data_IF_934786272059
#
_entry.id   IF_934786272059
#
_cell.length_a   1.000
_cell.length_b   1.000
_cell.length_c   1.000
_cell.angle_alpha   90.00
_cell.angle_beta   90.00
_cell.angle_gamma   90.00
#
_symmetry.space_group_name_H-M   'P 1'
#
loop_
_entity.id
_entity.type
_entity.pdbx_description
1 polymer ?
#
# COMPACT_ATOMS: atom_id res chain seq x y z
N UNK A 1 -15.33 7.58 21.71
CA UNK A 1 -14.12 7.74 20.84
C UNK A 1 -14.31 8.84 19.77
N UNK A 2 -14.11 9.70 19.57
CA UNK A 2 -13.67 10.44 18.22
C UNK A 2 -12.62 10.32 17.21
N UNK A 3 -13.60 9.86 16.49
CA UNK A 3 -12.24 9.55 15.26
C UNK A 3 -11.63 11.04 15.21
N UNK A 4 -10.39 10.60 15.25
CA UNK A 4 -9.74 12.26 14.58
C UNK A 4 -9.90 12.89 12.85
N UNK A 5 -9.88 13.91 12.79
CA UNK A 5 -10.52 14.31 11.41
C UNK A 5 -9.84 13.64 10.25
N UNK A 6 -8.13 13.06 10.43
CA UNK A 6 -7.68 12.07 9.46
C UNK A 6 -7.74 10.95 9.46
N UNK A 7 -8.10 10.61 10.37
CA UNK A 7 -8.56 9.31 10.41
C UNK A 7 -10.23 9.02 10.03
N UNK A 8 -10.86 10.05 9.96
CA UNK A 8 -12.16 9.93 9.31
C UNK A 8 -12.05 9.92 7.66
N UNK A 9 -10.79 10.79 7.52
CA UNK A 9 -10.53 10.90 6.01
C UNK A 9 -10.13 9.48 5.34
N UNK A 10 -9.04 8.75 6.43
CA UNK A 10 -8.58 7.48 5.88
C UNK A 10 -9.78 6.74 5.99
N UNK A 11 -10.39 6.67 6.81
CA UNK A 11 -11.51 5.48 6.85
C UNK A 11 -12.49 5.76 5.31
N UNK A 12 -12.85 6.73 4.83
CA UNK A 12 -13.81 6.80 3.77
C UNK A 12 -13.22 6.89 2.38
N UNK A 13 -12.10 7.32 2.37
CA UNK A 13 -11.66 7.67 1.09
C UNK A 13 -10.58 6.05 0.61
N UNK A 14 -9.48 6.01 2.03
CA UNK A 14 -8.52 4.75 1.97
C UNK A 14 -10.10 3.29 1.76
N UNK A 15 -10.37 2.92 2.68
CA UNK A 15 -11.20 1.94 2.83
C UNK A 15 -12.24 1.86 1.91
N UNK A 16 -12.66 3.11 0.88
CA UNK A 16 -13.61 2.87 -0.41
C UNK A 16 -12.53 2.02 -1.60
N UNK A 17 -11.65 3.18 -1.94
CA UNK A 17 -10.29 2.54 -2.69
C UNK A 17 -10.00 0.89 -2.17
N UNK A 18 -9.99 0.31 -1.07
CA UNK A 18 -9.39 -1.01 -0.74
C UNK A 18 -10.24 -1.95 -1.01
N UNK A 19 -11.44 -1.33 -0.69
CA UNK A 19 -12.85 -2.52 -1.09
C UNK A 19 -13.44 -2.51 -2.61
N UNK A 20 -13.22 -1.60 -3.11
CA UNK A 20 -13.38 -0.99 -4.59
C UNK A 20 -12.10 -2.37 -5.48
N UNK A 21 -11.25 -2.08 -4.61
CA UNK A 21 -9.89 -2.75 -5.27
C UNK A 21 -9.24 -4.52 -4.89
N UNK A 22 -9.88 -4.46 -3.89
CA UNK A 22 -10.12 -5.94 -3.19
C UNK A 22 -11.23 -7.04 -4.30
N UNK A 23 -12.00 -6.24 -5.03
CA UNK A 23 -12.90 -7.10 -5.71
C UNK A 23 -12.50 -7.31 -7.09
N UNK A 24 -11.97 -6.05 -7.72
CA UNK A 24 -10.53 -6.08 -8.88
C UNK A 24 -9.62 -7.27 -8.79
N UNK A 25 -8.69 -6.62 -7.68
CA UNK A 25 -8.00 -8.03 -7.06
C UNK A 25 -8.04 -9.41 -7.40
N UNK A 26 -9.55 -9.54 -7.28
CA UNK A 26 -9.78 -10.99 -6.80
C UNK A 26 -10.62 -11.42 -8.34
N UNK A 27 -11.11 -10.80 -9.26
CA UNK A 27 -10.82 -10.75 -10.48
C UNK A 27 -9.92 -10.69 -11.27
N UNK A 28 -8.72 -9.76 -11.32
CA UNK A 28 -7.23 -10.23 -12.09
C UNK A 28 -6.71 -11.19 -11.54
N UNK A 29 -6.63 -12.06 -10.68
CA UNK A 29 -5.78 -13.08 -9.79
C UNK A 29 -6.75 -14.39 -10.68
N UNK A 30 -7.99 -14.56 -10.21
CA UNK A 30 -8.70 -15.39 -11.36
C UNK A 30 -8.31 -15.69 -12.76
N UNK A 31 -8.38 -14.42 -13.60
CA UNK A 31 -7.89 -14.34 -14.93
C UNK A 31 -6.57 -14.59 -14.91
N UNK A 32 -5.73 -14.43 -14.38
CA UNK A 32 -4.40 -14.41 -14.57
C UNK A 32 -4.31 -16.04 -14.28
N UNK A 33 -4.62 -16.91 -13.22
CA UNK A 33 -4.38 -18.42 -12.70
C UNK A 33 -4.85 -19.40 -13.86
N UNK A 34 -6.32 -18.22 -14.54
CA UNK A 34 -6.39 -19.27 -16.15
C UNK A 34 -5.48 -19.36 -16.80
N UNK A 35 -5.48 -17.80 -17.40
CA UNK A 35 -3.75 -18.10 -18.49
C UNK A 35 -2.65 -18.13 -18.31
N UNK A 36 -1.76 -18.42 -17.11
CA UNK A 36 -1.07 -19.41 -16.20
C UNK A 36 -1.19 -20.56 -16.51
N UNK A 37 -2.26 -20.76 -16.66
CA UNK A 37 -2.58 -22.77 -16.30
C UNK A 37 -2.25 -23.28 -17.89
N UNK A 38 -3.44 -21.97 -18.49
CA UNK A 38 -2.84 -21.94 -20.24
C UNK A 38 -1.83 -22.31 -20.46
N UNK A 39 -0.77 -21.62 -20.40
CA UNK A 39 0.66 -21.17 -20.41
C UNK A 39 1.17 -22.73 -19.65
N UNK A 40 1.04 -22.87 -18.76
CA UNK A 40 1.68 -23.89 -18.19
C UNK A 40 1.25 -25.22 -19.19
N UNK A 41 0.21 -25.54 -19.42
CA UNK A 41 -0.35 -26.30 -20.35
C UNK A 41 0.50 -26.32 -21.57
N UNK A 42 0.19 -25.44 -22.28
CA UNK A 42 0.90 -25.12 -23.58
C UNK A 42 3.05 -25.66 -23.45
N UNK A 43 3.27 -24.97 -22.41
CA UNK A 43 4.54 -25.22 -22.34
C UNK A 43 5.30 -26.83 -21.92
N UNK A 44 4.19 -27.46 -21.14
CA UNK A 44 4.54 -28.76 -20.71
C UNK A 44 4.03 -29.55 -22.21
N UNK A 45 3.51 -28.99 -23.11
CA UNK A 45 3.10 -29.86 -24.24
C UNK A 45 4.35 -29.81 -25.40
N UNK A 46 5.01 -28.59 -25.37
CA UNK A 46 5.87 -28.15 -25.94
C UNK A 46 7.19 -28.82 -25.70
N UNK A 47 7.44 -29.29 -24.38
CA UNK A 47 8.92 -29.87 -23.69
C UNK A 47 8.46 -31.30 -24.35
N UNK A 48 7.21 -31.59 -24.15
CA UNK A 48 7.18 -33.01 -24.03
C UNK A 48 7.22 -33.24 -25.92
N UNK A 49 7.05 -32.71 -27.01
CA UNK A 49 7.20 -32.45 -27.90
C UNK A 49 8.89 -32.40 -28.30
N UNK A 50 9.62 -31.68 -27.84
CA UNK A 50 11.37 -31.47 -28.19
C UNK A 50 11.65 -33.29 -27.17
N UNK A 51 11.42 -33.37 -26.24
CA UNK A 51 11.46 -34.52 -25.66
C UNK A 51 11.76 -35.93 -26.32
N UNK A 52 10.18 -35.91 -27.39
CA UNK A 52 10.06 -36.97 -28.13
C UNK A 52 10.80 -36.88 -29.69
N UNK A 53 11.06 -35.67 -29.97
CA UNK A 53 12.25 -35.42 -31.24
C UNK A 53 13.13 -35.49 -30.67
N UNK A 54 13.92 -35.65 -30.08
CA UNK A 54 15.12 -36.26 -29.39
C UNK A 54 16.44 -34.74 -29.15
N UNK A 55 15.75 -33.69 -29.03
CA UNK A 55 16.49 -32.56 -29.22
C UNK A 55 16.65 -31.79 -27.69
N UNK A 56 16.43 -32.75 -26.63
CA UNK A 56 17.59 -32.39 -24.99
C UNK A 56 17.97 -33.45 -25.21
N UNK A 57 19.00 -33.04 -24.54
CA UNK A 57 20.21 -33.89 -23.74
C UNK A 57 19.73 -33.92 -22.64
N UNK A 58 19.38 -33.68 -21.57
CA UNK A 58 18.98 -34.05 -19.98
C UNK A 58 17.21 -33.86 -19.73
N UNK A 59 16.49 -34.56 -20.51
CA UNK A 59 15.23 -34.09 -20.56
C UNK A 59 14.81 -34.53 -19.58
N UNK A 60 15.00 -35.14 -18.21
CA UNK A 60 14.71 -35.35 -17.18
C UNK A 60 14.56 -34.56 -16.20
N UNK A 61 15.79 -33.89 -15.87
CA UNK A 61 16.53 -33.17 -14.92
C UNK A 61 15.82 -31.37 -15.49
N UNK A 62 16.15 -31.38 -17.04
CA UNK A 62 15.36 -29.78 -17.37
C UNK A 62 13.99 -29.26 -16.84
N UNK A 63 13.36 -30.68 -17.37
CA UNK A 63 11.76 -30.19 -17.17
C UNK A 63 11.20 -30.65 -15.88
N UNK A 64 12.05 -31.17 -14.57
CA UNK A 64 11.79 -31.26 -13.36
C UNK A 64 12.06 -30.04 -13.04
N UNK A 65 13.43 -28.90 -13.16
CA UNK A 65 13.61 -27.65 -13.10
C UNK A 65 12.52 -26.54 -13.22
N UNK A 66 12.30 -26.68 -14.77
CA UNK A 66 11.02 -26.04 -15.01
C UNK A 66 9.66 -26.46 -14.64
N UNK A 67 9.33 -27.38 -14.35
CA UNK A 67 7.87 -27.88 -13.15
C UNK A 67 8.28 -26.68 -12.23
N UNK A 68 9.14 -26.86 -11.34
CA UNK A 68 9.74 -26.26 -10.13
C UNK A 68 9.54 -25.02 -10.32
N UNK A 69 9.78 -24.11 -11.35
CA UNK A 69 9.53 -22.94 -11.48
C UNK A 69 8.41 -22.12 -11.92
N UNK A 70 7.28 -23.19 -12.32
CA UNK A 70 6.68 -22.54 -12.96
C UNK A 70 5.79 -23.13 -11.70
N UNK A 71 5.70 -24.09 -10.99
CA UNK A 71 4.89 -24.06 -9.21
C UNK A 71 5.23 -23.31 -8.58
N UNK A 72 6.00 -22.50 -8.25
CA UNK A 72 6.68 -21.24 -7.22
C UNK A 72 6.19 -19.98 -7.96
N UNK A 73 5.83 -19.78 -9.47
CA UNK A 73 5.80 -18.48 -9.81
C UNK A 73 3.78 -18.63 -9.87
N UNK A 74 2.82 -20.07 -10.06
CA UNK A 74 1.95 -20.19 -9.62
C UNK A 74 1.84 -20.06 -8.43
N UNK A 75 2.11 -20.57 -7.35
CA UNK A 75 1.80 -20.38 -6.14
C UNK A 75 1.90 -18.86 -5.54
N UNK A 76 2.81 -17.96 -6.48
CA UNK A 76 2.66 -16.97 -6.02
C UNK A 76 1.49 -16.19 -6.89
N UNK A 77 1.24 -16.26 -7.94
CA UNK A 77 0.16 -15.75 -8.89
C UNK A 77 -1.06 -16.35 -8.15
N UNK A 78 -1.03 -17.46 -7.35
CA UNK A 78 -2.55 -17.82 -7.00
C UNK A 78 -2.20 -17.25 -5.36
N UNK A 79 -1.92 -16.85 -4.94
CA UNK A 79 -1.65 -16.36 -4.09
C UNK A 79 -1.51 -17.60 -3.02
N UNK A 80 -1.17 -19.03 -3.30
CA UNK A 80 -1.39 -19.91 -2.45
C UNK A 80 0.05 -20.16 -1.04
N UNK A 81 -0.82 -20.02 0.29
CA UNK A 81 0.04 -20.09 1.45
C UNK A 81 -0.23 -18.42 1.83
N UNK A 82 -0.76 -17.18 1.46
CA UNK A 82 -1.14 -15.87 1.59
C UNK A 82 0.58 -15.13 1.49
N UNK A 83 1.10 -15.90 0.69
CA UNK A 83 2.60 -15.12 0.23
C UNK A 83 2.39 -13.45 -0.03
N UNK A 84 1.48 -13.37 -1.14
CA UNK A 84 1.29 -12.01 -1.44
C UNK A 84 0.62 -10.77 -0.22
N UNK A 85 -0.14 -11.57 0.63
CA UNK A 85 -0.54 -10.76 1.84
C UNK A 85 0.82 -10.83 2.49
N UNK A 86 1.76 -11.67 2.98
CA UNK A 86 3.18 -11.42 3.50
C UNK A 86 3.80 -10.27 2.98
N UNK A 87 4.11 -10.68 1.79
CA UNK A 87 4.87 -9.13 0.85
C UNK A 87 3.93 -7.50 1.74
N UNK A 88 3.12 -7.61 1.58
CA UNK A 88 1.92 -6.35 1.74
C UNK A 88 1.82 -6.35 3.45
N UNK A 89 2.17 -7.14 4.23
CA UNK A 89 2.52 -7.19 5.51
C UNK A 89 3.56 -6.58 6.00
N UNK A 90 4.66 -7.13 5.14
CA UNK A 90 6.04 -6.48 5.40
C UNK A 90 6.27 -5.58 4.68
N UNK A 91 5.82 -4.78 3.82
CA UNK A 91 5.55 -3.40 3.71
C UNK A 91 4.91 -1.97 4.61
N UNK A 92 3.62 -2.61 5.03
CA UNK A 92 3.02 -1.67 5.59
C UNK A 92 3.99 -2.05 7.18
N UNK A 93 4.74 -2.96 7.61
CA UNK A 93 5.71 -2.94 8.74
C UNK A 93 6.76 -2.19 8.78
N UNK A 94 7.21 -1.72 7.46
CA UNK A 94 8.07 -1.19 7.36
C UNK A 94 7.71 0.25 7.14
N UNK A 95 6.35 0.45 6.39
CA UNK A 95 5.96 2.04 5.92
C UNK A 95 5.46 2.40 8.25
N UNK A 96 5.37 1.65 8.97
CA UNK A 96 5.35 1.91 10.35
C UNK A 96 6.21 1.81 11.06
N UNK A 97 7.68 1.19 10.94
CA UNK A 97 8.69 1.61 11.04
C UNK A 97 9.30 3.05 10.76
N UNK A 98 9.11 3.57 9.67
CA UNK A 98 9.39 4.64 9.31
C UNK A 98 8.38 6.19 10.17
N UNK A 99 7.23 5.66 9.95
CA UNK A 99 6.87 6.61 10.51
C UNK A 99 6.94 6.47 11.94
N UNK A 100 7.29 5.74 13.08
CA UNK A 100 7.22 5.63 14.48
C UNK A 100 5.68 5.57 15.33
N UNK A 101 4.58 5.80 14.33
CA UNK A 101 3.58 5.17 14.97
C UNK A 101 2.84 4.10 14.04
N UNK A 102 2.25 3.58 14.56
CA UNK A 102 0.89 2.34 13.69
C UNK A 102 0.33 3.12 12.73
N UNK A 103 0.07 3.86 12.48
CA UNK A 103 -0.69 4.94 11.51
C UNK A 103 -0.36 6.23 11.18
N UNK A 104 0.16 7.10 9.87
CA UNK A 104 0.51 7.92 9.76
C UNK A 104 -0.53 8.86 9.87
N UNK A 105 -2.16 8.56 9.82
CA UNK A 105 -3.00 9.35 9.94
C UNK A 105 -3.80 9.82 11.57
N UNK A 106 -3.05 8.69 12.20
CA UNK A 106 -3.00 8.98 13.82
C UNK A 106 -1.74 9.99 14.09
N UNK A 107 -1.08 9.59 13.50
CA UNK A 107 0.26 10.67 13.45
C UNK A 107 -0.38 12.21 13.51
N UNK A 108 -1.05 12.15 12.57
CA UNK A 108 -1.80 13.64 11.59
C UNK A 108 -2.38 14.41 12.61
N UNK A 109 -3.46 13.05 13.22
CA UNK A 109 -4.37 13.91 13.99
C UNK A 109 -3.96 14.17 15.95
N UNK A 110 -2.44 13.25 16.34
CA UNK A 110 -1.43 13.43 16.47
C UNK A 110 -0.69 15.39 16.69
N UNK A 111 -0.23 15.29 15.83
CA UNK A 111 0.07 16.93 15.53
C UNK A 111 -0.85 17.80 15.48
N UNK A 112 -2.04 17.90 14.62
CA UNK A 112 -2.96 18.66 14.80
C UNK A 112 -3.88 19.11 16.26
N UNK A 113 -3.65 18.03 16.99
CA UNK A 113 -4.03 18.37 18.85
C UNK A 113 -2.60 18.92 19.38
N UNK A 114 -1.49 18.91 19.04
CA UNK A 114 -0.48 19.69 19.49
C UNK A 114 -0.55 20.96 18.98
N UNK A 115 -0.74 21.20 17.42
CA UNK A 115 -1.19 22.73 17.26
C UNK A 115 -2.09 23.04 17.74
N UNK A 116 -3.23 23.16 17.54
CA UNK A 116 -4.21 23.71 18.90
C UNK A 116 -3.79 24.03 20.07
N UNK A 117 -3.05 23.01 21.17
CA UNK A 117 -2.50 23.34 22.28
C UNK A 117 -1.32 24.37 22.02
N UNK A 118 -0.64 24.69 21.35
CA UNK A 118 0.57 25.10 20.79
C UNK A 118 -0.38 26.67 20.54
N UNK A 119 -1.06 26.66 19.85
CA UNK A 119 -2.00 28.20 19.80
C UNK A 119 -2.44 28.49 20.40
N UNK A 120 -3.17 27.78 21.43
CA UNK A 120 -4.24 28.43 22.73
C UNK A 120 -2.86 29.36 23.56
N UNK A 121 -1.67 28.51 23.72
CA UNK A 121 -0.59 28.56 24.50
C UNK A 121 -0.26 29.77 23.77
N UNK A 122 0.00 30.18 22.90
CA UNK A 122 0.67 31.64 21.87
C UNK A 122 -0.54 32.66 22.33
N UNK A 123 -2.20 32.38 22.27
CA UNK A 123 -2.89 33.31 22.82
C UNK A 123 -3.10 33.39 24.16
N UNK A 124 -2.99 33.16 24.96
CA UNK A 124 -3.03 32.89 26.82
C UNK A 124 -1.81 33.82 26.90
N UNK A 125 -0.57 33.73 25.89
CA UNK A 125 0.95 34.27 26.77
C UNK A 125 0.54 35.77 26.12
N UNK A 126 -0.21 36.93 25.46
CA UNK A 126 -0.83 37.60 25.23
C UNK A 126 -0.91 38.51 26.26
N UNK A 127 -0.01 39.50 26.77
CA UNK A 127 -0.32 40.18 27.91
C UNK A 127 -1.04 41.47 27.57
N UNK A 128 -1.64 41.54 26.53
CA UNK A 128 -2.16 42.87 25.70
C UNK A 128 -3.54 42.95 27.04
N UNK A 129 -3.68 44.38 27.85
CA UNK A 129 -4.82 44.53 28.31
C UNK A 129 -5.91 45.05 27.90
N UNK A 130 -6.10 45.33 26.29
CA UNK A 130 -7.57 45.42 25.68
C UNK A 130 -7.64 44.83 24.60
N UNK A 131 -6.86 44.58 23.75
CA UNK A 131 -6.87 43.64 22.54
C UNK A 131 -6.16 42.59 22.42
N UNK A 132 -6.32 41.51 22.19
CA UNK A 132 -5.01 39.94 22.21
C UNK A 132 -4.94 40.17 21.06
N UNK A 133 -4.13 40.91 19.92
CA UNK A 133 -4.35 41.49 18.52
C UNK A 133 -2.79 40.48 18.22
N UNK A 134 -1.72 40.18 18.62
CA UNK A 134 -0.35 39.85 18.60
C UNK A 134 -0.68 38.42 18.91
N UNK A 135 -1.01 37.85 19.68
CA UNK A 135 -1.09 36.77 20.46
C UNK A 135 -2.44 36.00 19.10
N UNK A 136 -3.62 36.89 18.79
CA UNK A 136 -4.34 36.27 17.65
C UNK A 136 -3.50 36.15 16.19
N UNK A 137 -3.10 37.37 15.91
CA UNK A 137 -2.11 36.84 14.81
C UNK A 137 -1.44 35.75 14.48
N UNK A 138 -0.28 35.61 15.68
CA UNK A 138 0.48 34.51 15.95
C UNK A 138 -0.12 33.25 15.76
N UNK A 139 -1.38 32.75 16.68
CA UNK A 139 -1.83 32.01 16.69
C UNK A 139 -2.68 31.62 15.03
N UNK A 140 -3.22 32.85 14.17
CA UNK A 140 -3.51 32.22 13.28
C UNK A 140 -2.65 32.19 11.71
N UNK A 141 -1.41 32.33 12.24
CA UNK A 141 -0.51 32.12 11.17
C UNK A 141 0.13 30.61 11.89
N UNK A 142 0.66 30.45 13.28
CA UNK A 142 0.78 29.06 13.42
C UNK A 142 -0.27 27.66 12.68
N UNK A 143 -1.76 28.14 12.89
CA UNK A 143 -2.34 27.16 12.09
C UNK A 143 -2.66 27.30 10.55
N UNK A 144 -2.31 28.68 10.01
CA UNK A 144 -2.40 28.42 8.77
C UNK A 144 -1.21 27.59 8.12
N UNK A 145 0.16 27.75 8.52
CA UNK A 145 1.36 26.95 8.28
C UNK A 145 1.66 25.43 8.71
N UNK A 146 0.80 24.89 9.56
CA UNK A 146 0.27 23.65 9.96
C UNK A 146 -0.48 22.73 9.38
N UNK A 147 -1.84 23.57 9.07
CA UNK A 147 -2.59 23.36 8.01
C UNK A 147 -2.27 22.75 6.68
N UNK A 148 -1.49 23.82 6.28
CA UNK A 148 -0.90 23.16 4.69
C UNK A 148 0.00 22.02 4.78
N UNK A 149 0.47 22.71 5.69
CA UNK A 149 1.92 21.11 6.06
C UNK A 149 1.04 19.49 6.34
N UNK A 150 0.02 19.98 6.79
CA UNK A 150 -0.45 18.87 6.84
C UNK A 150 -1.67 18.08 5.70
N UNK A 151 -1.80 19.14 4.94
CA UNK A 151 -2.63 18.82 4.01
C UNK A 151 -1.88 18.35 2.54
N UNK A 152 -0.68 18.83 2.87
CA UNK A 152 0.36 18.36 1.67
C UNK A 152 0.79 16.58 2.24
N UNK A 153 1.38 16.69 3.75
CA UNK A 153 1.43 15.22 4.16
C UNK A 153 0.59 13.98 4.08
N UNK A 154 -1.14 14.49 4.21
CA UNK A 154 -2.02 13.83 3.62
C UNK A 154 -2.34 13.24 2.43
N UNK A 155 -2.02 14.60 1.47
CA UNK A 155 -1.55 14.34 -0.07
C UNK A 155 -0.88 13.04 -0.40
N UNK A 156 0.38 13.49 0.34
CA UNK A 156 1.47 12.29 -0.41
C UNK A 156 0.98 10.68 -0.09
N UNK A 157 0.84 11.41 1.41
CA UNK A 157 0.07 9.80 2.55
C UNK A 157 -0.62 9.09 1.37
N UNK A 158 -2.15 9.26 0.77
CA UNK A 158 -2.54 9.00 0.12
C UNK A 158 -2.31 8.76 -0.78
N UNK A 159 -1.32 9.40 -1.61
CA UNK A 159 -0.77 9.02 -3.14
C UNK A 159 0.23 7.88 -2.98
N UNK A 160 0.88 7.67 -2.00
CA UNK A 160 1.98 6.64 -1.35
C UNK A 160 0.65 5.09 -0.99
N UNK A 161 -0.53 5.51 -0.68
CA UNK A 161 -0.95 4.35 -0.47
C UNK A 161 -1.89 3.72 -1.33
N UNK A 162 -2.63 4.24 -2.59
CA UNK A 162 -2.82 3.96 -3.92
C UNK A 162 -1.84 3.45 -4.74
N UNK A 163 -0.68 4.24 -4.75
CA UNK A 163 0.84 3.56 -5.64
C UNK A 163 1.44 1.78 -4.68
N UNK A 164 0.62 1.91 -3.64
CA UNK A 164 1.38 0.28 -2.90
C UNK A 164 -0.10 -0.38 -3.03
N UNK A 165 -1.06 -0.10 -3.57
CA UNK A 165 -2.75 -0.71 -3.77
C UNK A 165 -2.17 -1.50 -5.48
N UNK A 166 -2.04 -0.24 -6.56
CA UNK A 166 -1.85 -0.67 -7.44
C UNK A 166 -0.52 -1.48 -7.78
N UNK A 167 0.30 -1.52 -7.33
CA UNK A 167 1.31 -2.24 -7.41
C UNK A 167 0.82 -3.93 -6.51
N UNK A 168 0.05 -3.90 -5.66
CA UNK A 168 -0.51 -5.29 -5.28
C UNK A 168 -0.68 -5.72 -6.44
N UNK A 169 -2.04 -5.38 -7.16
CA UNK A 169 -2.87 -5.31 -8.33
C UNK A 169 -1.60 -6.13 -9.17
N UNK A 170 -1.13 -5.39 -9.26
CA UNK A 170 -0.01 -5.49 -10.76
C UNK A 170 0.86 -6.74 -10.55
N UNK A 171 1.29 -6.97 -9.25
CA UNK A 171 2.35 -7.69 -8.89
C UNK A 171 1.81 -9.16 -9.45
N UNK A 172 0.98 -9.70 -9.52
CA UNK A 172 0.76 -10.83 -10.13
C UNK A 172 1.21 -11.08 -11.79
N UNK A 173 1.06 -9.83 -12.79
CA UNK A 173 1.24 -10.01 -13.72
C UNK A 173 2.80 -9.58 -13.96
N UNK A 174 3.55 -9.18 -13.08
CA UNK A 174 5.21 -8.68 -13.11
C UNK A 174 5.69 -10.26 -12.76
N UNK A 175 5.04 -10.85 -11.98
CA UNK A 175 5.74 -12.09 -11.70
C UNK A 175 5.56 -12.98 -12.50
N UNK A 176 4.36 -13.26 -13.52
CA UNK A 176 4.36 -13.98 -14.59
C UNK A 176 4.86 -13.78 -15.53
N UNK A 177 5.51 -12.40 -16.07
CA UNK A 177 6.29 -11.79 -16.65
C UNK A 177 7.52 -12.68 -16.62
#
# INVERSE_FOLDING_TARGET
MSGGLFVGVEKHLIGGITDATKGLMMSYSSMMMGLAAASATIYIMWRGYQTLAGKLSTPMEDTMWDIMRMAIILSFVANLGGYLDGVIDAINGIKEGFSGSDNIWQLLDTLWNKAKVLGKTLHDMDDSTYIKDEGMTAQFYVWLGIFVLMIITAFVSMIAEVMILLLSITAPIFIFC
#
